data_IF_672792973748
#
_entry.id   IF_672792973748
#
_cell.length_a   1.000
_cell.length_b   1.000
_cell.length_c   1.000
_cell.angle_alpha   90.00
_cell.angle_beta   90.00
_cell.angle_gamma   90.00
#
_symmetry.space_group_name_H-M   'P 1'
#
loop_
_entity.id
_entity.type
_entity.pdbx_description
1 polymer ?
#
# COMPACT_ATOMS: atom_id res chain seq x y z
N UNK A 1 0.36 16.86 11.28
CA UNK A 1 1.28 15.91 11.57
C UNK A 1 1.81 16.32 12.37
N UNK A 2 1.79 15.42 13.45
CA UNK A 2 2.93 15.56 14.79
C UNK A 2 4.52 14.91 13.69
N UNK A 3 5.21 15.71 13.66
CA UNK A 3 6.76 15.03 13.26
C UNK A 3 7.35 14.77 14.20
N UNK A 4 8.17 13.68 13.63
CA UNK A 4 9.40 13.04 14.94
C UNK A 4 9.77 13.59 16.02
N UNK A 5 10.16 14.55 15.74
CA UNK A 5 10.95 15.53 16.33
C UNK A 5 10.06 16.96 17.42
N UNK A 6 8.72 16.90 17.18
CA UNK A 6 7.49 17.87 17.26
C UNK A 6 5.87 17.32 17.82
N UNK A 7 5.91 16.72 19.35
CA UNK A 7 5.10 16.11 19.50
C UNK A 7 3.75 17.18 19.82
N UNK A 8 2.63 17.41 19.16
CA UNK A 8 1.64 18.10 19.31
C UNK A 8 0.77 17.44 20.95
N UNK A 9 0.56 18.61 21.90
CA UNK A 9 0.12 18.32 23.09
C UNK A 9 0.65 16.89 23.38
N UNK A 10 1.94 16.78 23.82
CA UNK A 10 2.33 15.69 24.57
C UNK A 10 2.08 14.20 23.36
N UNK A 11 1.54 13.89 22.03
CA UNK A 11 1.43 12.69 21.23
C UNK A 11 2.35 12.75 20.34
N UNK A 12 3.34 11.55 20.25
CA UNK A 12 4.50 11.05 19.77
C UNK A 12 3.85 10.00 18.90
N UNK A 13 4.65 10.36 17.21
CA UNK A 13 4.15 9.80 16.11
C UNK A 13 4.31 8.26 16.30
N UNK A 14 5.20 7.78 17.27
CA UNK A 14 5.64 6.41 17.75
C UNK A 14 4.74 5.88 19.46
N UNK A 15 3.18 6.53 19.28
CA UNK A 15 2.66 6.06 20.46
C UNK A 15 1.71 5.03 20.43
N UNK A 16 1.17 4.94 21.70
CA UNK A 16 0.25 4.12 22.18
C UNK A 16 -1.07 4.37 21.74
N UNK A 17 -1.60 3.34 21.00
CA UNK A 17 -3.26 3.93 20.69
C UNK A 17 -4.29 3.33 21.64
N UNK A 18 -4.87 4.87 22.12
CA UNK A 18 -5.60 4.31 23.46
C UNK A 18 -7.10 3.63 23.01
N UNK A 19 -7.36 3.06 23.83
CA UNK A 19 -8.89 2.32 23.25
C UNK A 19 -10.11 2.72 22.32
N UNK A 20 -10.16 3.74 22.29
CA UNK A 20 -11.54 4.93 21.75
C UNK A 20 -10.58 5.08 20.51
N UNK A 21 -9.85 4.73 20.20
CA UNK A 21 -9.12 5.35 19.11
C UNK A 21 -8.28 3.40 17.84
N UNK A 22 -8.87 2.25 18.52
CA UNK A 22 -9.12 0.94 17.94
C UNK A 22 -10.00 0.76 17.61
N UNK A 23 -10.70 1.55 16.97
CA UNK A 23 -11.79 1.32 15.86
C UNK A 23 -12.97 0.03 15.91
N UNK A 24 -13.16 -0.63 17.10
CA UNK A 24 -14.07 -1.34 17.26
C UNK A 24 -13.16 -2.68 17.61
N UNK A 25 -11.67 -3.31 17.11
CA UNK A 25 -11.25 -4.49 17.44
C UNK A 25 -10.87 -4.68 18.96
N UNK A 26 -11.81 -6.00 18.99
CA UNK A 26 -11.23 -7.18 20.36
C UNK A 26 -10.37 -6.91 21.06
N UNK A 27 -9.42 -7.14 19.97
CA UNK A 27 -8.03 -7.73 20.45
C UNK A 27 -7.53 -6.84 19.37
N UNK A 28 -5.93 -6.15 20.17
CA UNK A 28 -5.17 -5.10 19.61
C UNK A 28 -3.70 -5.43 19.95
N UNK A 29 -3.31 -5.36 18.84
CA UNK A 29 -1.67 -5.66 19.27
C UNK A 29 -1.01 -4.96 18.09
N UNK A 30 -0.01 -3.83 18.66
CA UNK A 30 0.35 -2.95 17.79
C UNK A 30 2.02 -2.45 18.01
N UNK A 31 2.87 -2.37 16.99
CA UNK A 31 3.97 -1.56 17.13
C UNK A 31 4.19 -0.09 17.39
N UNK A 32 3.01 0.45 17.24
CA UNK A 32 2.62 1.69 16.89
C UNK A 32 3.41 2.59 15.31
N UNK A 33 4.65 2.98 15.37
CA UNK A 33 5.23 3.79 14.03
C UNK A 33 6.83 3.41 14.32
N UNK A 34 7.05 2.39 15.19
CA UNK A 34 8.35 2.20 15.09
C UNK A 34 9.32 1.53 14.20
N UNK A 35 10.47 1.64 13.22
CA UNK A 35 11.28 0.88 12.42
C UNK A 35 12.01 0.62 12.73
N UNK A 36 11.80 -0.57 13.70
CA UNK A 36 12.26 -1.41 14.63
C UNK A 36 11.95 -3.07 14.60
N UNK A 37 12.92 -3.89 13.23
CA UNK A 37 12.73 -4.92 12.91
C UNK A 37 13.06 -6.01 13.61
N UNK A 38 14.40 -6.22 14.23
CA UNK A 38 14.95 -6.91 14.85
C UNK A 38 14.14 -7.31 16.26
N UNK A 39 14.10 -6.05 16.87
CA UNK A 39 14.39 -5.81 18.76
C UNK A 39 12.71 -5.20 18.40
N UNK A 40 11.21 -5.72 18.00
CA UNK A 40 10.41 -4.45 17.66
C UNK A 40 9.86 -4.31 18.93
N UNK A 41 8.76 -3.53 19.50
CA UNK A 41 7.74 -2.93 20.43
C UNK A 41 6.99 -2.87 20.19
N UNK A 42 5.93 -3.28 21.26
CA UNK A 42 4.58 -3.78 21.03
C UNK A 42 3.93 -3.04 22.10
N UNK A 43 2.33 -3.10 22.27
CA UNK A 43 1.48 -2.64 22.98
C UNK A 43 -0.04 -3.47 22.68
N UNK A 44 -0.28 -4.35 23.77
CA UNK A 44 -1.47 -4.98 23.47
C UNK A 44 -2.40 -3.92 24.26
N UNK A 45 -3.99 -5.05 24.40
CA UNK A 45 -4.61 -4.37 24.87
C UNK A 45 -4.38 -4.16 26.70
N UNK A 46 -3.72 -4.93 27.31
CA UNK A 46 -3.72 -4.53 28.25
C UNK A 46 -2.27 -3.92 28.94
N UNK A 47 -1.55 -3.52 27.77
CA UNK A 47 -0.18 -3.28 27.72
C UNK A 47 -0.15 -1.57 28.59
N UNK A 48 0.51 -1.11 29.57
CA UNK A 48 0.55 0.23 30.08
C UNK A 48 1.08 1.22 28.62
N UNK A 49 1.16 2.64 28.50
CA UNK A 49 1.30 3.08 27.58
C UNK A 49 3.12 3.25 27.77
N UNK A 50 3.50 3.54 28.77
CA UNK A 50 4.74 3.38 29.55
C UNK A 50 5.85 2.65 29.92
N UNK A 51 4.96 1.13 29.56
CA UNK A 51 5.74 0.08 29.46
C UNK A 51 5.10 -0.77 28.51
N UNK A 52 5.94 -0.91 27.01
CA UNK A 52 5.49 -1.21 26.31
C UNK A 52 5.96 -3.01 26.16
N UNK A 53 5.61 -4.02 25.40
CA UNK A 53 6.21 -4.91 25.56
C UNK A 53 7.60 -5.10 24.31
N UNK A 54 8.84 -5.45 24.86
CA UNK A 54 9.84 -5.30 23.97
C UNK A 54 10.22 -7.02 23.54
N UNK A 55 10.53 -6.97 22.92
CA UNK A 55 10.62 -8.26 22.23
C UNK A 55 12.26 -8.43 20.82
N UNK A 56 12.58 -10.02 21.52
CA UNK A 56 13.57 -10.04 20.89
C UNK A 56 13.67 -11.30 19.34
N UNK A 57 12.57 -10.55 18.81
CA UNK A 57 12.53 -11.76 17.64
C UNK A 57 12.61 -10.71 16.39
N UNK A 58 12.46 -11.03 15.18
CA UNK A 58 11.97 -10.47 13.84
C UNK A 58 10.93 -10.11 13.54
N UNK A 59 10.43 -9.03 14.02
CA UNK A 59 8.77 -8.18 13.73
C UNK A 59 7.97 -9.18 13.06
N UNK A 60 7.90 -9.87 11.83
CA UNK A 60 7.55 -10.36 10.98
C UNK A 60 6.96 -11.96 11.13
N UNK A 61 8.05 -12.54 11.89
CA UNK A 61 7.98 -13.78 12.69
C UNK A 61 7.29 -13.84 14.25
N UNK A 62 7.28 -12.58 14.84
CA UNK A 62 6.65 -12.44 16.00
C UNK A 62 5.25 -12.17 15.48
N UNK A 63 5.14 -11.57 14.99
CA UNK A 63 3.72 -11.06 13.88
C UNK A 63 2.73 -12.53 13.64
N UNK A 64 3.64 -12.97 12.77
CA UNK A 64 3.00 -14.66 12.32
C UNK A 64 2.63 -15.31 13.52
N UNK A 65 3.84 -15.09 14.24
CA UNK A 65 3.72 -16.35 15.76
C UNK A 65 2.46 -15.55 16.53
N UNK A 66 1.86 -14.13 16.66
CA UNK A 66 0.75 -13.97 17.09
C UNK A 66 -0.63 -13.98 16.34
N UNK A 67 -0.64 -14.06 15.02
CA UNK A 67 -1.10 -14.27 14.63
C UNK A 67 -1.89 -15.95 14.33
N UNK A 68 -0.84 -16.62 14.94
CA UNK A 68 -1.51 -17.85 14.81
C UNK A 68 -1.72 -18.45 16.26
N UNK A 69 -1.11 -17.95 17.14
CA UNK A 69 -1.65 -17.41 18.54
C UNK A 69 -3.86 -17.21 18.37
N UNK A 70 -3.52 -16.04 17.44
CA UNK A 70 -5.32 -16.04 17.49
C UNK A 70 -6.17 -16.49 17.02
N UNK A 71 -5.55 -17.13 15.69
CA UNK A 71 -6.13 -18.37 14.81
C UNK A 71 -6.19 -19.46 15.85
N UNK A 72 -5.62 -19.96 16.71
CA UNK A 72 -5.50 -21.35 17.74
C UNK A 72 -7.10 -20.67 18.37
N UNK A 73 -7.37 -19.46 18.98
CA UNK A 73 -7.25 -19.06 20.08
C UNK A 73 -6.85 -19.54 21.17
N UNK A 74 -5.43 -19.87 21.75
CA UNK A 74 -5.04 -20.34 22.34
C UNK A 74 -5.29 -19.93 23.99
N UNK A 75 -5.98 -20.21 25.04
CA UNK A 75 -6.59 -20.38 26.09
C UNK A 75 -8.06 -19.71 26.28
N UNK A 76 -8.57 -19.89 24.91
CA UNK A 76 -9.79 -19.15 24.67
C UNK A 76 -9.68 -17.56 24.80
N UNK A 77 -9.08 -16.70 24.98
CA UNK A 77 -8.41 -15.42 25.50
C UNK A 77 -8.36 -13.97 24.31
N UNK A 78 -8.02 -15.47 22.56
CA UNK A 78 -8.13 -13.78 21.81
C UNK A 78 -9.74 -13.66 20.90
N UNK A 79 -10.38 -14.56 20.86
CA UNK A 79 -11.66 -14.07 20.19
C UNK A 79 -12.76 -15.56 20.73
N UNK A 80 -13.85 -15.23 20.57
CA UNK A 80 -15.22 -15.75 20.27
C UNK A 80 -15.20 -16.67 19.43
N UNK A 81 -14.88 -18.20 19.78
CA UNK A 81 -15.01 -19.14 18.91
C UNK A 81 -16.27 -19.40 18.50
N UNK A 82 -17.62 -18.66 18.67
CA UNK A 82 -18.97 -19.34 18.34
C UNK A 82 -19.26 -18.21 17.27
N UNK A 83 -18.21 -16.85 17.22
CA UNK A 83 -18.37 -15.73 16.42
C UNK A 83 -17.48 -15.60 14.77
N UNK A 84 -17.60 -15.21 13.96
CA UNK A 84 -16.66 -15.07 12.53
C UNK A 84 -15.69 -13.90 12.87
N UNK A 85 -14.88 -14.47 12.69
CA UNK A 85 -13.65 -13.22 13.19
C UNK A 85 -13.19 -12.48 11.82
N UNK A 86 -12.91 -11.36 11.80
CA UNK A 86 -11.31 -10.17 11.03
C UNK A 86 -10.25 -10.23 11.61
N UNK A 87 -9.49 -10.72 11.22
CA UNK A 87 -7.82 -10.66 11.49
C UNK A 87 -7.07 -10.09 10.64
N UNK A 88 -6.44 -8.91 11.08
CA UNK A 88 -5.76 -7.69 9.90
C UNK A 88 -4.07 -8.07 10.91
N UNK A 89 -3.21 -8.45 9.95
CA UNK A 89 -1.88 -8.69 9.77
C UNK A 89 -0.66 -7.64 9.31
N UNK A 90 -0.34 -6.68 10.19
CA UNK A 90 0.23 -5.54 9.16
C UNK A 90 1.76 -5.46 9.78
N UNK A 91 2.50 -6.41 8.53
CA UNK A 91 4.11 -6.69 8.99
C UNK A 91 4.96 -4.97 8.34
N UNK A 92 5.45 -4.15 9.07
CA UNK A 92 6.48 -3.24 8.72
C UNK A 92 7.04 -3.73 7.24
N UNK A 93 8.25 -4.73 7.77
CA UNK A 93 8.94 -4.91 6.79
C UNK A 93 8.55 -5.98 5.33
N UNK A 94 8.82 -4.75 4.17
CA UNK A 94 10.23 -4.66 3.52
C UNK A 94 10.36 -2.84 4.10
N UNK A 95 9.52 -2.24 4.80
CA UNK A 95 10.47 -0.70 4.56
C UNK A 95 11.28 -1.00 5.97
N UNK A 96 12.39 0.50 5.18
CA UNK A 96 13.70 0.39 5.81
C UNK A 96 13.44 0.68 6.94
N UNK A 97 14.42 0.78 8.05
CA UNK A 97 15.75 -0.04 7.68
C UNK A 97 16.02 -1.04 7.01
N UNK A 98 16.78 -1.20 6.09
CA UNK A 98 17.09 -2.77 5.13
C UNK A 98 18.43 -4.04 5.92
N UNK A 99 18.89 -2.85 6.72
CA UNK A 99 19.86 -3.47 7.49
C UNK A 99 19.13 -4.67 9.00
N UNK A 100 18.00 -4.40 9.01
CA UNK A 100 17.09 -5.26 10.07
C UNK A 100 16.63 -6.25 9.64
N UNK A 101 17.00 -7.35 8.97
CA UNK A 101 16.70 -9.03 8.15
C UNK A 101 17.75 -9.63 8.96
N UNK A 102 16.88 -10.58 9.13
CA UNK A 102 17.64 -11.97 9.82
C UNK A 102 19.07 -12.39 8.97
N UNK A 103 19.63 -12.92 9.33
CA UNK A 103 20.79 -13.28 8.24
C UNK A 103 20.83 -14.32 7.80
N UNK A 104 20.00 -15.19 7.60
CA UNK A 104 19.52 -16.70 7.49
C UNK A 104 18.39 -16.31 6.33
N UNK A 105 17.77 -14.81 6.02
CA UNK A 105 17.40 -14.23 4.87
C UNK A 105 18.41 -14.25 4.31
N UNK A 106 18.98 -13.58 4.18
CA UNK A 106 20.94 -12.76 3.22
C UNK A 106 21.17 -14.03 3.03
N UNK A 107 21.78 -14.90 3.67
CA UNK A 107 21.94 -16.34 3.36
C UNK A 107 21.26 -16.77 2.03
N UNK A 108 20.11 -16.92 1.91
CA UNK A 108 19.61 -17.44 0.60
C UNK A 108 20.08 -16.41 -0.72
N UNK A 109 20.30 -15.21 -0.47
CA UNK A 109 21.26 -14.55 -1.92
C UNK A 109 22.62 -13.97 -1.58
N UNK A 110 22.79 -15.25 -0.48
CA UNK A 110 24.81 -14.78 -0.43
C UNK A 110 25.71 -15.10 -1.58
N UNK A 111 25.35 -15.48 -2.85
CA UNK A 111 26.17 -15.50 -4.05
C UNK A 111 25.90 -14.23 -4.74
N UNK A 112 24.90 -13.11 -4.48
CA UNK A 112 24.55 -12.13 -5.50
C UNK A 112 24.64 -11.08 -4.81
N UNK A 113 24.06 -10.01 -5.31
CA UNK A 113 24.55 -8.53 -4.93
C UNK A 113 23.29 -7.88 -5.78
N UNK A 114 23.18 -6.17 -4.96
CA UNK A 114 21.88 -5.76 -5.52
C UNK A 114 21.86 -5.37 -6.71
N UNK A 115 22.86 -5.09 -7.51
CA UNK A 115 22.71 -4.95 -8.83
C UNK A 115 23.04 -6.25 -9.70
N UNK A 116 23.14 -7.32 -9.64
CA UNK A 116 23.39 -8.71 -9.82
C UNK A 116 21.77 -8.89 -9.87
N UNK A 117 20.54 -8.41 -8.46
CA UNK A 117 19.88 -8.82 -8.60
C UNK A 117 18.65 -7.83 -9.45
N UNK A 118 18.81 -6.60 -8.96
CA UNK A 118 17.89 -5.33 -9.89
C UNK A 118 18.62 -5.06 -11.30
N UNK A 119 17.62 -6.34 -12.40
CA UNK A 119 17.92 -5.80 -13.68
C UNK A 119 17.22 -4.64 -14.28
N UNK A 120 16.22 -3.94 -13.52
CA UNK A 120 15.19 -3.31 -14.31
C UNK A 120 16.17 -2.06 -15.08
N UNK A 121 16.11 -1.93 -16.55
CA UNK A 121 16.79 -1.02 -17.20
C UNK A 121 16.95 0.92 -16.71
N UNK A 122 15.78 0.92 -15.93
CA UNK A 122 15.37 2.34 -15.17
C UNK A 122 15.87 2.70 -13.79
N UNK A 123 16.51 1.56 -13.48
CA UNK A 123 17.17 1.98 -12.27
C UNK A 123 18.61 2.42 -12.32
N UNK A 124 18.53 3.96 -11.33
CA UNK A 124 19.55 4.81 -11.66
C UNK A 124 20.79 4.61 -10.17
N UNK A 125 21.92 3.74 -10.92
CA UNK A 125 22.78 3.34 -10.23
C UNK A 125 23.80 4.59 -9.53
N UNK A 126 24.36 5.25 -10.06
CA UNK A 126 25.39 6.46 -10.75
C UNK A 126 25.09 7.81 -9.82
N UNK A 127 23.92 7.66 -8.94
CA UNK A 127 23.40 8.60 -8.28
C UNK A 127 23.69 8.60 -6.75
N UNK A 128 23.62 9.81 -6.14
CA UNK A 128 24.18 9.83 -4.51
C UNK A 128 22.42 9.47 -4.12
N UNK A 129 21.94 9.14 -2.90
CA UNK A 129 20.71 8.51 -2.21
C UNK A 129 21.35 9.00 -0.73
N UNK A 130 19.98 9.52 -0.30
CA UNK A 130 20.40 9.27 1.03
C UNK A 130 21.08 8.13 1.70
N UNK A 131 21.18 8.22 2.51
CA UNK A 131 21.97 7.03 3.54
C UNK A 131 21.01 6.08 3.96
N UNK A 132 20.68 5.06 3.80
CA UNK A 132 19.49 4.27 4.12
C UNK A 132 18.93 3.48 2.96
N UNK A 133 18.83 4.65 1.95
CA UNK A 133 18.00 4.18 0.84
C UNK A 133 18.62 4.21 -0.56
N UNK A 134 18.11 3.74 -1.64
CA UNK A 134 18.62 3.44 -3.21
C UNK A 134 18.61 1.87 -3.23
N UNK A 135 19.30 1.95 -4.63
CA UNK A 135 19.21 0.27 -5.27
C UNK A 135 20.24 -0.25 -4.79
N UNK A 136 21.60 0.09 -3.51
CA UNK A 136 22.04 -0.56 -3.18
C UNK A 136 21.75 -1.32 -2.20
N UNK A 137 20.45 -1.21 -1.49
CA UNK A 137 19.94 -1.73 -0.61
C UNK A 137 19.03 -3.44 -1.14
N UNK A 138 19.10 -3.23 -2.24
CA UNK A 138 18.08 -4.32 -2.83
C UNK A 138 18.02 -5.59 -2.65
N UNK A 139 19.08 -5.85 -2.45
CA UNK A 139 19.22 -7.14 -2.02
C UNK A 139 18.78 -7.72 -0.33
N UNK A 140 18.93 -6.77 0.64
CA UNK A 140 18.69 -6.65 1.57
C UNK A 140 16.85 -6.66 1.72
N UNK A 141 16.11 -5.59 1.04
CA UNK A 141 14.96 -5.32 0.51
C UNK A 141 14.38 -7.21 -0.05
N UNK A 142 14.73 -7.17 -1.18
CA UNK A 142 14.36 -8.86 -1.16
C UNK A 142 14.58 -9.75 -0.30
N UNK A 143 15.51 -10.15 0.58
CA UNK A 143 15.93 -10.83 1.56
C UNK A 143 14.39 -10.07 2.81
N UNK A 144 14.26 -9.23 3.01
CA UNK A 144 12.80 -9.22 4.00
C UNK A 144 11.42 -9.50 3.32
N UNK A 145 11.22 -9.22 1.98
CA UNK A 145 10.41 -9.37 1.16
C UNK A 145 10.16 -11.43 1.39
N UNK A 146 11.47 -12.18 1.00
CA UNK A 146 11.14 -13.29 1.17
C UNK A 146 11.18 -14.23 3.02
N UNK A 147 11.63 -13.37 3.61
CA UNK A 147 11.30 -13.57 5.20
C UNK A 147 9.63 -13.07 5.40
N UNK A 148 8.93 -12.07 5.07
CA UNK A 148 7.26 -11.93 4.79
C UNK A 148 6.97 -13.32 4.40
N UNK A 149 7.22 -13.56 3.18
CA UNK A 149 6.49 -14.73 2.89
C UNK A 149 6.36 -16.05 3.05
N UNK A 150 7.35 -16.02 4.04
CA UNK A 150 7.76 -17.02 4.88
C UNK A 150 6.44 -17.44 6.00
N UNK A 151 6.68 -16.09 6.65
CA UNK A 151 5.60 -15.93 7.14
C UNK A 151 4.50 -15.98 7.24
N UNK A 152 3.84 -14.80 5.69
CA UNK A 152 2.68 -15.67 5.37
C UNK A 152 2.07 -17.09 5.19
N UNK A 153 3.24 -17.77 4.61
CA UNK A 153 3.52 -19.38 4.34
C UNK A 153 2.94 -19.62 5.29
N UNK A 154 3.53 -19.53 6.91
CA UNK A 154 3.15 -19.97 8.34
C UNK A 154 1.40 -19.86 8.89
N UNK A 155 1.38 -18.58 8.26
CA UNK A 155 -0.12 -18.19 8.88
C UNK A 155 -1.40 -19.14 7.62
N UNK A 156 -0.56 -19.48 6.29
CA UNK A 156 -2.08 -19.81 5.62
C UNK A 156 -1.80 -21.33 5.88
N UNK A 157 -0.91 -21.93 5.95
CA UNK A 157 -0.69 -23.27 6.63
C UNK A 157 -1.21 -23.62 7.96
N UNK A 158 -1.34 -22.82 9.06
CA UNK A 158 -2.01 -22.96 10.15
C UNK A 158 -4.07 -22.92 10.16
N UNK A 159 -4.06 -21.88 9.11
CA UNK A 159 -5.64 -21.83 8.61
C UNK A 159 -5.63 -23.09 8.10
N UNK A 160 -5.21 -23.69 7.57
CA UNK A 160 -5.47 -25.68 7.25
C UNK A 160 -5.44 -26.69 7.71
N UNK A 161 -4.75 -26.50 8.83
CA UNK A 161 -4.29 -26.98 9.96
C UNK A 161 -5.66 -27.19 10.90
N UNK A 162 -6.25 -25.70 10.92
CA UNK A 162 -7.28 -25.45 11.54
C UNK A 162 -8.78 -25.95 11.08
N UNK A 163 -8.39 -26.17 9.81
CA UNK A 163 -9.94 -26.45 8.72
C UNK A 163 -10.60 -25.51 8.57
N UNK A 164 -10.18 -24.01 8.61
CA UNK A 164 -10.86 -22.61 8.76
C UNK A 164 -10.21 -21.71 7.21
N UNK A 165 -9.74 -22.42 6.50
CA UNK A 165 -9.23 -22.22 4.89
C UNK A 165 -10.17 -21.82 3.98
N UNK A 166 -11.23 -22.93 3.99
CA UNK A 166 -12.43 -22.95 3.11
C UNK A 166 -13.91 -21.73 3.58
N UNK A 167 -13.60 -21.36 4.95
CA UNK A 167 -14.36 -20.26 5.16
C UNK A 167 -13.88 -19.52 5.78
N UNK A 168 -12.70 -19.15 5.41
CA UNK A 168 -11.81 -17.58 5.34
C UNK A 168 -11.34 -17.34 4.30
N UNK A 169 -11.84 -15.55 3.92
CA UNK A 169 -11.11 -15.04 2.99
C UNK A 169 -10.37 -14.14 3.20
N UNK A 170 -9.14 -14.90 2.14
CA UNK A 170 -7.81 -14.66 3.11
C UNK A 170 -7.14 -13.44 2.11
N UNK A 171 -6.71 -11.80 2.36
CA UNK A 171 -6.83 -11.03 1.58
C UNK A 171 -4.95 -10.63 1.59
N UNK A 172 -4.13 -10.76 0.58
CA UNK A 172 -2.79 -9.84 0.91
C UNK A 172 -2.77 -8.85 -0.18
N UNK A 173 -1.97 -7.87 0.37
CA UNK A 173 -2.04 -6.53 -0.46
C UNK A 173 -0.28 -5.64 0.29
N UNK A 174 0.00 -4.72 -0.49
CA UNK A 174 0.89 -4.19 0.13
C UNK A 174 -0.24 -2.57 -0.16
N UNK A 175 0.61 -1.50 0.78
CA UNK A 175 0.10 -0.14 0.98
C UNK A 175 0.66 0.56 -0.03
N UNK A 176 1.44 0.43 -0.81
CA UNK A 176 2.75 1.05 -1.66
C UNK A 176 3.67 0.08 -1.74
N UNK A 177 4.30 0.64 -2.76
CA UNK A 177 5.46 -0.15 -3.70
C UNK A 177 6.81 0.58 -3.35
N UNK A 178 7.93 0.32 -3.95
CA UNK A 178 9.04 0.91 -3.38
C UNK A 178 10.18 0.97 -4.88
N UNK A 179 10.56 2.26 -4.86
CA UNK A 179 11.44 2.34 -6.33
C UNK A 179 12.88 1.95 -6.61
N UNK A 180 13.01 2.09 -5.29
CA UNK A 180 14.72 1.37 -5.32
C UNK A 180 15.85 1.73 -6.42
N UNK A 181 15.80 2.95 -6.53
CA UNK A 181 16.76 3.46 -7.42
C UNK A 181 15.51 3.47 -8.86
N UNK A 182 14.79 2.86 -9.50
CA UNK A 182 14.33 3.12 -10.87
C UNK A 182 13.76 4.22 -10.74
N UNK A 183 13.58 5.07 -11.95
CA UNK A 183 13.83 6.52 -11.94
C UNK A 183 14.39 7.42 -11.82
N UNK A 184 15.72 7.52 -10.56
CA UNK A 184 16.27 7.41 -9.75
C UNK A 184 15.48 8.09 -8.28
N UNK A 185 14.33 7.57 -8.15
CA UNK A 185 13.57 7.30 -7.24
C UNK A 185 14.13 6.68 -5.52
N UNK A 186 14.01 7.04 -4.93
CA UNK A 186 14.77 6.15 -4.15
C UNK A 186 13.61 5.08 -2.88
N UNK A 187 12.60 5.09 -2.50
CA UNK A 187 11.38 5.10 -2.10
C UNK A 187 10.39 5.10 -3.13
N UNK A 188 9.08 6.12 -2.81
CA UNK A 188 7.92 5.88 -2.89
C UNK A 188 7.51 7.47 -2.93
N UNK A 189 5.91 7.89 -3.16
CA UNK A 189 5.64 9.42 -3.38
C UNK A 189 5.29 9.63 -4.71
N UNK A 190 5.65 8.87 -5.62
CA UNK A 190 5.64 9.35 -7.28
C UNK A 190 4.69 8.55 -8.13
N UNK A 191 4.89 8.60 -9.04
CA UNK A 191 3.37 7.91 -9.57
C UNK A 191 4.12 6.54 -10.77
N UNK A 192 5.58 6.11 -10.49
CA UNK A 192 6.34 5.02 -11.19
C UNK A 192 5.22 3.91 -11.01
N UNK A 193 5.58 3.08 -11.56
CA UNK A 193 4.44 1.53 -11.26
C UNK A 193 5.32 0.62 -9.91
N UNK A 194 6.84 1.00 -10.10
CA UNK A 194 7.31 0.39 -8.44
C UNK A 194 6.60 1.19 -7.23
N UNK A 195 6.45 2.11 -7.57
CA UNK A 195 5.70 2.87 -6.37
C UNK A 195 4.04 2.60 -5.94
N UNK A 196 3.23 2.57 -7.13
CA UNK A 196 1.83 2.43 -7.22
C UNK A 196 1.15 0.87 -7.26
N UNK A 197 2.15 0.28 -7.81
CA UNK A 197 1.56 -1.18 -8.47
C UNK A 197 1.88 -2.24 -7.62
N UNK A 198 0.93 -2.53 -6.78
CA UNK A 198 1.23 -3.12 -5.24
C UNK A 198 0.67 -4.73 -6.01
N UNK A 199 1.39 -5.91 -5.28
CA UNK A 199 0.98 -7.21 -5.18
C UNK A 199 -0.78 -6.98 -4.16
N UNK A 200 -1.75 -7.71 -5.21
CA UNK A 200 -3.16 -7.90 -4.54
C UNK A 200 -3.42 -9.43 -5.12
N UNK A 201 -3.87 -10.08 -3.92
CA UNK A 201 -4.27 -11.50 -3.74
C UNK A 201 -5.27 -11.72 -2.99
N UNK A 202 -6.47 -12.86 -3.95
CA UNK A 202 -7.77 -12.69 -3.07
C UNK A 202 -7.70 -14.44 -2.90
N UNK A 203 -7.80 -15.23 -1.93
CA UNK A 203 -7.60 -16.66 -1.71
C UNK A 203 -9.15 -16.97 -0.95
N UNK A 204 -9.95 -17.79 -1.40
CA UNK A 204 -11.13 -18.07 -0.96
C UNK A 204 -11.03 -19.86 -1.43
N UNK A 205 -10.85 -20.85 -1.22
CA UNK A 205 -11.01 -22.25 -1.81
C UNK A 205 -12.05 -22.61 -1.53
N UNK A 206 -12.72 -22.90 -3.72
CA UNK A 206 -14.05 -23.45 -2.87
C UNK A 206 -15.31 -22.07 -3.26
N UNK A 207 -15.08 -20.86 -3.74
CA UNK A 207 -15.48 -19.78 -3.40
C UNK A 207 -15.01 -18.60 -4.85
N UNK A 208 -13.74 -18.59 -4.71
CA UNK A 208 -13.05 -17.83 -5.69
C UNK A 208 -12.39 -18.57 -6.87
N UNK A 209 -13.13 -18.38 -7.95
CA UNK A 209 -11.86 -19.15 -8.97
C UNK A 209 -10.17 -18.98 -9.08
N UNK A 210 -9.25 -19.80 -9.31
CA UNK A 210 -8.18 -19.71 -9.74
C UNK A 210 -7.79 -19.03 -11.01
N UNK A 211 -7.37 -17.67 -10.89
CA UNK A 211 -7.00 -17.25 -12.24
C UNK A 211 -6.25 -15.66 -12.15
N UNK A 212 -5.43 -15.07 -13.23
CA UNK A 212 -5.03 -14.10 -12.52
C UNK A 212 -6.29 -12.79 -13.31
N UNK A 213 -6.15 -11.84 -13.13
CA UNK A 213 -6.84 -10.90 -13.36
C UNK A 213 -6.55 -9.90 -13.75
N UNK A 214 -6.40 -8.65 -14.69
CA UNK A 214 -5.83 -7.30 -15.20
C UNK A 214 -7.09 -5.96 -15.00
N UNK A 215 -7.89 -6.33 -13.93
CA UNK A 215 -8.58 -5.46 -12.93
C UNK A 215 -7.99 -4.21 -12.94
N UNK A 216 -8.37 -3.14 -13.30
CA UNK A 216 -7.71 -2.04 -12.49
C UNK A 216 -8.32 -1.71 -10.97
N UNK A 217 -8.30 -2.36 -10.26
CA UNK A 217 -7.96 -2.44 -8.68
C UNK A 217 -7.41 -1.51 -7.74
N UNK A 218 -8.38 -0.80 -6.87
CA UNK A 218 -7.41 0.50 -6.26
C UNK A 218 -7.67 0.80 -4.57
N UNK A 219 -6.68 1.33 -4.26
CA UNK A 219 -6.81 0.63 -2.55
C UNK A 219 -8.46 1.42 -1.81
N UNK A 220 -9.11 2.07 -2.41
CA UNK A 220 -10.64 2.26 -1.91
C UNK A 220 -11.54 1.17 -2.73
N UNK A 221 -11.61 0.38 -3.39
CA UNK A 221 -12.26 -0.84 -3.69
C UNK A 221 -11.86 -1.88 -3.03
N UNK A 222 -11.01 -2.27 -1.79
CA UNK A 222 -10.51 -3.36 -1.02
C UNK A 222 -11.68 -3.13 -0.25
N UNK A 223 -12.23 -2.32 0.30
CA UNK A 223 -13.27 -2.60 1.29
C UNK A 223 -14.41 -2.81 1.07
N UNK A 224 -15.40 -2.33 0.02
CA UNK A 224 -16.50 -2.40 -0.65
C UNK A 224 -16.67 -3.88 -1.18
N UNK A 225 -15.32 -4.24 -1.89
CA UNK A 225 -15.16 -5.45 -2.25
C UNK A 225 -15.23 -6.53 -1.34
N UNK A 226 -14.28 -6.33 0.19
CA UNK A 226 -14.65 -7.31 1.12
C UNK A 226 -15.98 -7.70 1.90
N UNK A 227 -16.70 -6.88 1.47
CA UNK A 227 -18.34 -6.78 2.48
C UNK A 227 -18.90 -7.63 1.24
N UNK A 228 -18.77 -6.71 0.02
CA UNK A 228 -19.45 -7.95 -0.98
C UNK A 228 -19.63 -9.49 -1.20
N UNK A 229 -17.98 -9.83 -1.08
CA UNK A 229 -17.70 -10.87 -1.18
C UNK A 229 -18.07 -11.91 0.39
N UNK A 230 -18.16 -10.71 1.29
CA UNK A 230 -18.81 -12.14 2.31
C UNK A 230 -20.14 -11.71 2.66
N UNK A 231 -21.25 -11.45 1.30
CA UNK A 231 -22.51 -11.21 1.46
C UNK A 231 -22.90 -9.98 2.42
N UNK A 232 -22.22 -9.08 2.72
CA UNK A 232 -22.71 -7.59 3.55
C UNK A 232 -22.51 -6.42 2.63
N UNK A 233 -22.92 -6.80 1.41
CA UNK A 233 -22.94 -5.31 0.50
C UNK A 233 -23.68 -4.35 0.99
N UNK A 234 -24.78 -5.12 1.63
CA UNK A 234 -26.15 -3.57 1.78
C UNK A 234 -25.30 -3.15 3.05
N UNK A 235 -24.39 -3.44 3.36
CA UNK A 235 -23.70 -2.93 4.77
C UNK A 235 -22.95 -1.34 4.25
N UNK A 236 -22.58 -1.57 3.13
CA UNK A 236 -21.49 -0.90 2.60
C UNK A 236 -21.88 0.52 2.67
N UNK A 237 -20.98 1.45 3.45
CA UNK A 237 -22.06 2.76 3.47
C UNK A 237 -21.87 3.81 2.68
N UNK A 238 -22.83 4.51 2.10
CA UNK A 238 -22.57 5.82 1.27
C UNK A 238 -21.73 6.48 1.05
N UNK A 239 -20.81 7.19 2.26
CA UNK A 239 -19.81 7.23 1.80
C UNK A 239 -18.80 7.15 1.68
N UNK A 240 -18.56 5.55 1.55
CA UNK A 240 -17.67 5.05 0.49
C UNK A 240 -17.46 5.22 -1.05
N UNK A 241 -16.33 5.61 -1.40
CA UNK A 241 -15.55 6.06 -2.84
C UNK A 241 -15.03 4.69 -4.12
N UNK A 242 -14.81 3.70 -3.33
CA UNK A 242 -14.69 2.29 -3.55
C UNK A 242 -15.64 1.69 -4.40
N UNK A 243 -15.01 0.77 -5.68
CA UNK A 243 -16.53 0.65 -5.84
C UNK A 243 -16.48 -1.49 -5.28
N UNK A 244 -17.29 -2.13 -5.63
CA UNK A 244 -17.51 -3.50 -5.31
C UNK A 244 -17.62 -3.80 -6.27
N UNK A 245 -16.31 -4.77 -6.03
CA UNK A 245 -16.18 -5.80 -7.82
C UNK A 245 -16.04 -7.27 -7.08
N UNK A 246 -17.22 -7.86 -5.70
CA UNK A 246 -17.05 -9.30 -6.03
C UNK A 246 -17.57 -9.82 -6.60
N UNK A 247 -18.65 -9.89 -7.16
CA UNK A 247 -18.73 -10.51 -8.43
C UNK A 247 -17.90 -10.66 -9.62
N UNK A 248 -17.37 -9.56 -9.92
CA UNK A 248 -15.96 -10.22 -10.77
C UNK A 248 -15.12 -10.83 -11.00
N UNK A 249 -14.96 -10.68 -9.66
CA UNK A 249 -14.02 -11.61 -9.18
C UNK A 249 -14.75 -12.84 -8.20
N UNK A 250 -15.65 -12.84 -8.30
CA UNK A 250 -16.51 -14.59 -8.49
C UNK A 250 -16.88 -15.21 -10.20
N UNK A 251 -16.15 -14.06 -11.03
CA UNK A 251 -16.07 -14.75 -12.21
C UNK A 251 -17.63 -14.47 -13.03
N UNK A 252 -18.39 -13.49 -12.43
CA UNK A 252 -19.55 -13.35 -12.55
C UNK A 252 -19.64 -12.32 -13.81
N UNK A 253 -20.10 -13.17 -15.17
CA UNK A 253 -19.97 -12.11 -16.76
C UNK A 253 -20.85 -10.59 -16.46
N UNK A 254 -20.36 -9.50 -17.34
CA UNK A 254 -21.05 -8.59 -17.37
C UNK A 254 -21.17 -7.49 -16.37
N UNK A 255 -20.15 -7.64 -15.83
CA UNK A 255 -19.72 -6.54 -14.39
C UNK A 255 -18.71 -5.54 -15.02
N UNK A 256 -19.17 -3.89 -15.32
CA UNK A 256 -18.75 -3.04 -15.63
C UNK A 256 -17.42 -2.81 -15.04
N UNK A 257 -15.92 -3.62 -16.18
CA UNK A 257 -14.55 -2.45 -15.35
C UNK A 257 -14.33 -1.51 -15.76
N UNK A 258 -13.63 -0.79 -14.47
CA UNK A 258 -13.11 0.53 -14.81
C UNK A 258 -11.91 0.63 -16.24
N UNK A 259 -12.44 1.66 -16.90
CA UNK A 259 -10.94 2.53 -17.51
C UNK A 259 -10.12 2.98 -17.37
N UNK A 260 -10.33 3.71 -16.11
CA UNK A 260 -8.56 3.95 -15.14
C UNK A 260 -8.94 3.87 -13.42
N UNK A 261 -7.76 4.23 -12.81
CA UNK A 261 -7.92 4.22 -11.92
C UNK A 261 -6.88 5.90 -11.08
N UNK A 262 -7.68 6.58 -10.07
CA UNK A 262 -7.33 7.86 -10.20
C UNK A 262 -6.07 7.76 -9.30
N UNK A 263 -5.55 8.69 -9.81
CA UNK A 263 -3.62 9.28 -8.82
C UNK A 263 -4.18 10.71 -7.96
N UNK A 264 -3.77 10.52 -6.80
CA UNK A 264 -3.40 11.65 -6.42
C UNK A 264 -2.48 11.84 -5.55
N UNK A 265 -1.68 12.97 -4.98
CA UNK A 265 -0.30 13.61 -4.27
C UNK A 265 -0.80 14.91 -3.80
N UNK A 266 -1.07 14.76 -2.69
CA UNK A 266 -1.52 16.39 -2.13
C UNK A 266 0.02 16.85 -0.97
N UNK A 267 0.54 17.41 -1.31
CA UNK A 267 1.92 18.04 -0.63
C UNK A 267 1.60 19.00 0.47
N UNK A 268 2.15 18.78 1.34
CA UNK A 268 1.82 19.97 2.42
C UNK A 268 1.78 21.65 1.70
N UNK A 269 0.51 22.05 1.62
CA UNK A 269 -0.08 23.07 1.05
C UNK A 269 -1.06 23.42 0.68
N UNK A 270 -1.60 22.23 0.65
CA UNK A 270 -3.23 21.87 0.57
C UNK A 270 -4.05 21.40 -1.14
N UNK A 271 -5.28 21.46 -1.14
CA UNK A 271 -5.39 20.64 -2.21
C UNK A 271 -5.50 21.07 -4.01
N UNK A 272 -5.36 22.56 -4.00
CA UNK A 272 -4.95 22.86 -4.86
C UNK A 272 -3.63 22.85 -5.74
N UNK A 273 -3.08 22.00 -4.93
CA UNK A 273 -1.60 21.90 -5.67
C UNK A 273 -0.80 20.21 -5.69
N UNK A 274 -0.04 20.00 -6.08
CA UNK A 274 0.44 18.70 -6.22
C UNK A 274 -0.11 17.98 -7.43
N UNK A 275 -0.06 16.58 -7.35
CA UNK A 275 -0.19 15.54 -8.91
C UNK A 275 -1.38 15.21 -8.73
N UNK A 276 -2.36 14.93 -9.96
CA UNK A 276 -3.48 14.23 -9.92
C UNK A 276 -3.23 13.67 -11.69
N UNK A 277 -3.83 12.75 -11.61
CA UNK A 277 -3.31 11.58 -12.81
C UNK A 277 -4.80 10.70 -12.81
N UNK A 278 -4.19 9.95 -14.08
CA UNK A 278 -4.91 8.45 -13.86
C UNK A 278 -4.21 7.40 -14.46
N UNK A 279 -4.42 6.46 -14.13
CA UNK A 279 -3.70 4.77 -14.61
C UNK A 279 -4.75 4.34 -15.59
N UNK A 280 -4.47 4.35 -16.83
CA UNK A 280 -5.67 3.44 -18.00
C UNK A 280 -4.55 1.78 -18.28
N UNK A 281 -5.54 0.81 -19.05
CA UNK A 281 -4.92 -0.17 -18.96
C UNK A 281 -3.46 -0.32 -19.59
N UNK A 282 -3.28 0.90 -20.76
CA UNK A 282 -1.93 1.26 -21.42
C UNK A 282 -1.42 3.01 -20.73
N UNK A 283 -2.14 3.47 -20.43
CA UNK A 283 -1.30 4.90 -20.23
C UNK A 283 -1.41 5.54 -18.83
N UNK A 284 -0.47 5.79 -18.17
CA UNK A 284 -0.18 7.24 -16.75
C UNK A 284 0.30 8.20 -17.18
N UNK A 285 -1.35 9.07 -17.15
CA UNK A 285 -1.24 10.07 -16.74
C UNK A 285 -1.22 11.16 -15.81
N UNK A 286 -0.02 11.90 -15.87
CA UNK A 286 0.11 12.53 -14.15
C UNK A 286 0.61 14.39 -14.77
N UNK A 287 -0.74 14.93 -14.15
CA UNK A 287 -0.65 16.57 -14.04
C UNK A 287 0.31 16.74 -12.75
N UNK A 288 1.33 17.80 -12.52
CA UNK A 288 1.95 18.01 -11.59
C UNK A 288 1.59 19.73 -11.39
N UNK A 289 1.15 20.39 -10.55
CA UNK A 289 0.92 21.32 -10.35
C UNK A 289 2.05 22.08 -8.80
N UNK A 290 2.83 22.83 -8.90
CA UNK A 290 3.36 23.31 -8.09
C UNK A 290 2.87 25.44 -8.13
N UNK A 291 3.28 25.46 -7.17
CA UNK A 291 2.86 27.23 -6.73
C UNK A 291 3.93 27.67 -7.42
N UNK A 292 3.63 28.85 -7.88
CA UNK A 292 4.47 29.48 -9.07
C UNK A 292 5.08 29.17 -10.74
N UNK A 293 4.79 28.06 -10.77
CA UNK A 293 5.01 27.06 -12.02
C UNK A 293 4.49 27.37 -12.92
N UNK A 294 4.69 26.71 -13.95
CA UNK A 294 3.82 26.38 -15.34
C UNK A 294 3.70 24.57 -14.86
N UNK A 295 2.22 23.97 -14.80
CA UNK A 295 1.27 22.86 -15.57
C UNK A 295 2.90 22.13 -16.01
N UNK A 296 3.21 21.12 -15.43
CA UNK A 296 3.78 19.71 -16.17
C UNK A 296 2.88 18.38 -16.43
N UNK A 297 3.34 18.36 -17.60
CA UNK A 297 2.78 17.05 -18.01
C UNK A 297 3.55 16.02 -18.35
N UNK A 298 2.99 14.74 -17.58
CA UNK A 298 3.53 13.68 -17.64
C UNK A 298 2.97 12.61 -18.21
N UNK A 299 3.25 11.77 -19.70
CA UNK A 299 2.60 10.70 -19.76
C UNK A 299 3.58 9.19 -20.37
N UNK A 300 3.39 8.10 -19.74
CA UNK A 300 3.84 7.31 -19.97
C UNK A 300 3.08 6.08 -20.90
N UNK A 301 3.72 5.38 -22.21
CA UNK A 301 3.13 4.19 -22.47
C UNK A 301 3.47 2.74 -22.05
N UNK A 302 2.80 2.53 -21.08
CA UNK A 302 2.97 1.36 -20.00
C UNK A 302 2.83 0.04 -21.00
N UNK A 303 2.70 -0.08 -22.35
CA UNK A 303 2.81 -1.18 -22.97
C UNK A 303 3.57 -1.23 -23.97
N UNK A 304 3.97 0.10 -24.19
CA UNK A 304 5.72 0.23 -25.01
C UNK A 304 6.87 0.44 -24.06
N UNK A 305 6.76 1.37 -22.83
CA UNK A 305 7.44 1.13 -22.16
C UNK A 305 7.00 1.14 -20.71
N UNK A 306 7.26 -0.25 -20.21
CA UNK A 306 7.26 -0.67 -18.99
C UNK A 306 7.60 -0.26 -17.57
N UNK A 307 8.77 -0.07 -18.07
CA UNK A 307 9.67 0.95 -17.18
C UNK A 307 9.49 2.34 -16.67
N UNK A 308 8.45 3.49 -17.95
CA UNK A 308 8.07 4.41 -17.75
C UNK A 308 9.23 5.54 -17.51
N UNK A 309 10.31 4.95 -18.58
CA UNK A 309 11.73 5.94 -18.80
C UNK A 309 11.49 7.27 -19.82
N UNK A 310 9.84 7.11 -20.50
CA UNK A 310 10.46 8.15 -21.60
C UNK A 310 8.56 9.18 -20.83
N UNK A 311 9.09 9.87 -20.97
CA UNK A 311 7.74 11.32 -20.87
C UNK A 311 7.43 11.77 -22.36
N UNK A 312 6.46 10.89 -23.00
CA UNK A 312 6.22 11.54 -24.17
C UNK A 312 4.54 12.53 -24.11
N UNK A 313 4.64 13.19 -23.47
CA UNK A 313 3.35 14.18 -23.13
C UNK A 313 3.34 15.07 -24.23
N UNK A 314 4.80 15.98 -24.25
CA UNK A 314 5.00 17.28 -25.25
C UNK A 314 4.40 16.70 -26.63
N UNK A 315 4.82 15.26 -27.37
CA UNK A 315 4.87 14.91 -28.43
C UNK A 315 3.16 14.59 -28.55
N UNK A 316 2.49 14.37 -27.64
CA UNK A 316 1.30 13.43 -27.86
C UNK A 316 0.33 14.58 -27.14
N UNK A 317 0.25 15.67 -26.93
CA UNK A 317 -0.80 16.88 -26.39
C UNK A 317 -2.46 16.29 -26.54
N UNK A 318 -2.71 15.80 -27.81
CA UNK A 318 -3.69 15.62 -28.13
C UNK A 318 -4.55 14.58 -27.43
N UNK A 319 -3.43 13.44 -27.23
CA UNK A 319 -4.13 12.07 -26.51
C UNK A 319 -3.99 12.60 -25.07
N UNK A 320 -2.87 13.46 -24.40
CA UNK A 320 -3.18 14.53 -23.23
C UNK A 320 -4.47 14.43 -22.89
N UNK A 321 -4.69 16.02 -23.85
CA UNK A 321 -6.20 16.40 -23.73
C UNK A 321 -7.27 15.43 -23.79
N UNK A 322 -7.57 14.40 -24.50
CA UNK A 322 -8.35 13.30 -24.48
C UNK A 322 -8.69 12.76 -23.06
N UNK A 323 -7.44 12.40 -22.61
CA UNK A 323 -7.53 11.39 -20.88
C UNK A 323 -7.62 11.78 -19.94
N UNK A 324 -7.02 13.93 -19.81
CA UNK A 324 -8.15 14.53 -18.93
C UNK A 324 -9.22 15.07 -19.24
N UNK A 325 -10.22 15.11 -20.45
CA UNK A 325 -11.08 15.17 -20.75
C UNK A 325 -12.07 13.64 -19.93
N UNK A 326 -11.52 12.95 -20.68
CA UNK A 326 -12.91 11.19 -20.79
C UNK A 326 -12.17 10.53 -19.57
N UNK A 327 -10.97 10.71 -18.44
CA UNK A 327 -10.95 10.31 -17.63
C UNK A 327 -10.33 11.09 -16.25
N UNK A 328 -9.62 11.79 -16.23
CA UNK A 328 -9.20 12.76 -15.29
C UNK A 328 -10.19 13.17 -14.56
N UNK A 329 -11.11 14.10 -15.56
CA UNK A 329 -12.16 15.33 -15.09
C UNK A 329 -13.36 14.26 -14.53
N UNK A 330 -13.32 13.41 -14.84
CA UNK A 330 -14.68 12.46 -14.20
C UNK A 330 -14.21 11.74 -12.89
N UNK A 331 -12.82 11.47 -12.36
CA UNK A 331 -12.90 11.24 -11.46
C UNK A 331 -12.43 12.28 -10.50
N UNK A 332 -12.20 13.67 -10.51
CA UNK A 332 -11.88 14.60 -10.28
C UNK A 332 -13.31 15.03 -9.55
N UNK A 333 -14.34 15.15 -10.31
CA UNK A 333 -15.74 15.32 -10.12
C UNK A 333 -16.56 14.15 -8.94
N UNK A 334 -16.30 12.75 -9.61
CA UNK A 334 -16.76 12.03 -8.52
C UNK A 334 -15.96 11.92 -6.85
N UNK A 335 -14.70 12.66 -7.14
CA UNK A 335 -14.55 12.62 -5.82
C UNK A 335 -13.94 13.96 -4.91
N UNK A 336 -15.30 14.65 -5.57
CA UNK A 336 -15.27 16.39 -5.17
C UNK A 336 -13.96 17.13 -4.71
N UNK A 337 -12.74 16.50 -5.72
CA UNK A 337 -11.52 17.19 -5.57
C UNK A 337 -11.89 18.62 -6.62
N UNK A 338 -11.34 19.70 -5.68
CA UNK A 338 -11.47 20.88 -6.13
C UNK A 338 -10.00 21.61 -6.94
N UNK A 339 -9.09 20.44 -7.46
CA UNK A 339 -8.35 20.27 -8.53
C UNK A 339 -8.75 20.64 -9.90
N UNK A 340 -8.44 21.44 -10.57
CA UNK A 340 -8.69 21.34 -12.01
C UNK A 340 -7.32 21.80 -12.97
N UNK A 341 -7.22 20.82 -14.10
CA UNK A 341 -5.93 20.32 -14.84
C UNK A 341 -5.83 21.96 -15.83
N UNK A 342 -5.83 23.30 -15.02
CA UNK A 342 -6.29 24.73 -15.66
C UNK A 342 -4.59 25.61 -14.66
N UNK A 343 -4.26 26.37 -15.48
CA UNK A 343 -3.64 27.38 -14.99
C UNK A 343 -3.95 28.15 -13.90
N UNK A 344 -3.66 28.40 -12.37
CA UNK A 344 -4.37 29.31 -11.45
C UNK A 344 -3.82 30.59 -11.92
N UNK A 345 -4.45 31.86 -12.43
CA UNK A 345 -3.91 33.06 -11.80
C UNK A 345 -3.31 33.14 -11.00
N UNK A 346 -2.35 34.06 -10.81
CA UNK A 346 -1.59 34.24 -9.71
C UNK A 346 -2.53 35.49 -8.33
N UNK A 347 -3.54 35.53 -8.95
CA UNK A 347 -4.23 36.42 -7.89
C UNK A 347 -5.20 35.40 -7.18
N UNK A 348 -5.22 34.31 -7.49
CA UNK A 348 -6.02 33.25 -6.61
C UNK A 348 -5.09 32.58 -5.67
N UNK A 349 -3.71 32.81 -5.44
CA UNK A 349 -3.04 32.10 -4.42
C UNK A 349 -3.09 32.80 -2.72
N UNK A 350 -4.02 33.89 -2.92
CA UNK A 350 -3.89 34.64 -1.57
C UNK A 350 -5.49 34.66 -0.90
N UNK A 351 -6.08 33.74 -1.50
CA UNK A 351 -7.82 33.69 -1.06
C UNK A 351 -7.63 31.99 0.12
N UNK A 352 -6.15 31.65 0.00
CA UNK A 352 -5.99 30.68 0.96
C UNK A 352 -5.14 30.21 1.65
N UNK A 353 -4.20 31.45 1.94
CA UNK A 353 -3.27 31.16 2.78
C UNK A 353 -3.01 31.85 4.59
#
# INVERSE_FOLDING_TARGET
VPSYNNPIEGRYWNDWTPPEKRHGFDFWYSYGTYDLHLNPIYWSNDTPRDNPLRINQWSPEHEADMAIKYLRNEGGKYRNSNEPFALVVSMNPPHSPYDQVPQKYLDRFKDQTSRSMNKRPNVVWDKTYQEGYGPEYFKEYMAMINGVDEQFGRILTELERLKLDKDTLVVFFSDHGCCMGSNGQPTKNVHYEEAMRIPMMFRWPGKLPACQDDLLFSAPDIYPTLLGLMGLGEHIPDSVEGTDFSKTLMGHPGDKRPTSQFYTFMPYGGQSYGRRGVRTERYTLVIDRKIGQPLTYILHDNKNDPYQMENIALNNMSLVNKLITEELIPWLEHSGDVWRPTEVSANAVNAYI
#
